data_IF_374113968226
#
_entry.id   IF_374113968226
#
_cell.length_a   1.000
_cell.length_b   1.000
_cell.length_c   1.000
_cell.angle_alpha   90.00
_cell.angle_beta   90.00
_cell.angle_gamma   90.00
#
_symmetry.space_group_name_H-M   'P 1'
#
loop_
_entity.id
_entity.type
_entity.pdbx_description
1 polymer ?
#
# COMPACT_ATOMS: atom_id res chain seq x y z
N UNK A 1 -26.84 -7.67 -13.78
CA UNK A 1 -25.94 -8.51 -12.48
C UNK A 1 -24.55 -8.52 -13.02
N UNK A 2 -24.00 -8.31 -12.39
CA UNK A 2 -22.68 -8.34 -12.57
C UNK A 2 -22.14 -10.36 -12.27
N UNK A 3 -22.17 -10.41 -13.56
CA UNK A 3 -22.37 -12.27 -13.38
C UNK A 3 -20.67 -12.68 -12.86
N UNK A 4 -19.27 -11.78 -12.74
CA UNK A 4 -18.04 -12.21 -12.25
C UNK A 4 -17.75 -10.78 -10.98
N UNK A 5 -17.50 -11.36 -10.00
CA UNK A 5 -16.83 -10.68 -9.03
C UNK A 5 -15.43 -11.20 -8.29
N UNK A 6 -14.90 -12.16 -8.98
CA UNK A 6 -13.37 -12.38 -8.44
C UNK A 6 -12.56 -10.99 -8.82
N UNK A 7 -11.79 -11.38 -8.36
CA UNK A 7 -10.74 -10.17 -8.05
C UNK A 7 -9.51 -10.94 -7.59
N UNK A 8 -8.17 -10.26 -7.78
CA UNK A 8 -6.74 -10.93 -7.40
C UNK A 8 -6.22 -10.47 -6.27
N UNK A 9 -6.65 -9.69 -5.52
CA UNK A 9 -6.23 -9.02 -4.03
C UNK A 9 -6.49 -9.46 -2.96
N UNK A 10 -7.29 -10.59 -3.11
CA UNK A 10 -7.93 -10.99 -1.35
C UNK A 10 -7.25 -12.14 -1.51
N UNK A 11 -6.92 -12.97 -2.20
CA UNK A 11 -5.56 -14.59 -3.03
C UNK A 11 -4.38 -13.44 -2.74
N UNK A 12 -3.79 -12.56 -2.67
CA UNK A 12 -2.52 -12.77 -3.21
C UNK A 12 -1.94 -11.58 -2.29
N UNK A 13 -2.73 -10.31 -1.66
CA UNK A 13 -2.09 -9.28 -1.49
C UNK A 13 -2.75 -8.68 0.08
N UNK A 14 -2.03 -7.76 0.79
CA UNK A 14 -2.83 -6.81 2.00
C UNK A 14 -2.39 -5.33 1.87
N UNK A 15 -3.10 -4.77 2.17
CA UNK A 15 -2.70 -3.62 2.37
C UNK A 15 -2.69 -3.62 3.91
N UNK A 16 -1.40 -2.78 4.88
CA UNK A 16 -1.66 -2.36 6.14
C UNK A 16 -1.83 -0.94 6.41
N UNK A 17 -3.05 -0.36 7.42
CA UNK A 17 -2.91 1.08 7.50
C UNK A 17 -1.82 1.78 8.25
N UNK A 18 -1.44 2.87 9.08
CA UNK A 18 -0.48 3.38 9.66
C UNK A 18 -1.02 3.09 11.72
N UNK A 19 -2.34 2.70 11.34
CA UNK A 19 -2.53 1.95 12.34
C UNK A 19 -2.62 0.57 12.59
N UNK A 20 -2.14 -0.02 11.48
CA UNK A 20 -1.53 -1.31 11.20
C UNK A 20 -3.06 -2.34 11.54
N UNK A 21 -4.31 -1.70 11.11
CA UNK A 21 -5.52 -2.39 9.87
C UNK A 21 -5.11 -3.12 9.55
N UNK A 22 -6.16 -4.19 8.84
CA UNK A 22 -5.62 -4.84 7.37
C UNK A 22 -6.83 -4.36 6.39
N UNK A 23 -6.39 -4.76 4.89
CA UNK A 23 -7.53 -4.19 4.03
C UNK A 23 -6.64 -5.63 3.24
N UNK A 24 -7.55 -5.92 2.11
CA UNK A 24 -7.43 -6.85 1.15
C UNK A 24 -6.59 -5.92 -0.12
N UNK A 25 -7.40 -4.56 -0.33
CA UNK A 25 -6.69 -3.45 -1.41
C UNK A 25 -7.24 -2.24 -0.37
N UNK A 26 -6.57 -1.01 -1.76
CA UNK A 26 -6.76 0.41 -0.72
C UNK A 26 -8.18 0.53 -0.67
N UNK A 27 -9.39 -0.28 -1.64
CA UNK A 27 -10.85 0.13 -2.01
C UNK A 27 -11.37 -0.71 -1.14
N UNK A 28 -10.71 -1.79 -0.32
CA UNK A 28 -11.54 -2.83 0.86
C UNK A 28 -11.91 -1.97 1.84
N UNK A 29 -13.29 -2.67 2.37
CA UNK A 29 -13.35 -2.97 3.81
C UNK A 29 -12.02 -2.64 4.53
N UNK A 30 -11.73 -1.83 5.84
CA UNK A 30 -10.84 -1.95 6.81
C UNK A 30 -11.14 -2.47 8.15
N UNK A 31 -10.44 -3.88 8.88
CA UNK A 31 -11.15 -4.60 9.34
C UNK A 31 -9.72 -3.94 10.38
N UNK A 32 -10.25 -3.35 11.63
CA UNK A 32 -9.17 -2.72 12.42
C UNK A 32 -8.58 -4.06 13.57
N UNK A 33 -7.47 -4.03 13.77
CA UNK A 33 -6.61 -4.86 14.01
C UNK A 33 -7.28 -6.47 14.78
N UNK A 34 -7.54 -6.59 13.39
CA UNK A 34 -8.70 -7.72 13.81
C UNK A 34 -8.23 -9.13 14.56
N UNK A 35 -7.42 -9.51 14.62
CA UNK A 35 -7.36 -10.32 15.98
C UNK A 35 -5.63 -9.73 16.73
N UNK A 36 -5.24 -8.71 16.23
CA UNK A 36 -3.38 -8.54 16.97
C UNK A 36 -2.64 -9.33 15.99
N UNK A 37 -2.95 -9.82 15.13
CA UNK A 37 -2.41 -10.77 14.50
C UNK A 37 -1.09 -10.63 13.17
N UNK A 38 -0.32 -10.94 13.00
CA UNK A 38 0.99 -11.05 11.99
C UNK A 38 0.40 -10.76 10.30
N UNK A 39 0.73 -10.20 9.03
CA UNK A 39 -0.04 -9.97 7.96
C UNK A 39 -0.34 -11.56 7.32
N UNK A 40 0.47 -12.73 8.09
CA UNK A 40 0.23 -14.07 7.44
C UNK A 40 -1.22 -14.65 8.34
N UNK A 41 -1.54 -14.37 9.69
CA UNK A 41 -2.38 -15.00 10.48
C UNK A 41 -3.79 -14.39 9.80
N UNK A 42 -3.88 -12.85 9.71
CA UNK A 42 -5.07 -12.08 9.00
C UNK A 42 -5.48 -12.94 7.46
N UNK A 43 -4.11 -13.10 6.97
CA UNK A 43 -4.43 -13.49 5.39
C UNK A 43 -5.10 -15.18 5.44
N UNK A 44 -4.34 -15.75 6.65
CA UNK A 44 -4.99 -17.39 6.78
C UNK A 44 -6.21 -17.44 7.51
N UNK A 45 -6.63 -16.26 8.04
CA UNK A 45 -8.29 -16.20 8.52
C UNK A 45 -9.20 -16.87 8.25
N UNK A 46 -10.00 -17.69 8.77
CA UNK A 46 -11.45 -18.32 8.62
C UNK A 46 -12.31 -17.22 7.58
N UNK A 47 -12.25 -15.50 7.74
CA UNK A 47 -12.35 -15.06 7.33
C UNK A 47 -12.57 -14.61 5.39
N UNK A 48 -11.18 -14.44 5.49
CA UNK A 48 -10.47 -14.29 4.67
C UNK A 48 -10.66 -15.86 3.35
N UNK A 49 -10.56 -17.02 3.94
CA UNK A 49 -11.22 -18.40 3.49
C UNK A 49 -12.14 -18.29 2.73
N UNK A 50 -13.23 -17.97 3.57
CA UNK A 50 -14.46 -17.75 3.44
C UNK A 50 -14.71 -16.78 2.04
N UNK A 51 -14.08 -15.45 2.61
CA UNK A 51 -14.32 -14.75 1.15
C UNK A 51 -13.72 -15.44 0.12
N UNK A 52 -12.62 -15.84 0.04
CA UNK A 52 -11.78 -16.27 -1.00
C UNK A 52 -12.60 -17.63 -1.78
N UNK A 53 -13.19 -18.29 -1.22
CA UNK A 53 -14.10 -19.62 -1.14
C UNK A 53 -15.12 -19.08 -1.95
N UNK A 54 -16.12 -17.86 -1.57
CA UNK A 54 -17.19 -17.40 -1.96
C UNK A 54 -16.99 -16.67 -3.54
N UNK A 55 -16.09 -16.06 -3.64
CA UNK A 55 -15.37 -15.58 -4.87
C UNK A 55 -15.54 -16.66 -5.82
N UNK A 56 -14.73 -17.62 -5.35
CA UNK A 56 -14.32 -18.43 -6.03
C UNK A 56 -15.46 -19.33 -6.77
N UNK A 57 -16.43 -19.76 -5.44
CA UNK A 57 -17.63 -20.19 -6.01
C UNK A 57 -18.95 -19.63 -7.16
N UNK A 58 -18.51 -18.52 -7.35
CA UNK A 58 -19.50 -17.42 -7.54
C UNK A 58 -21.03 -17.27 -6.11
N UNK A 59 -20.41 -17.27 -5.38
CA UNK A 59 -21.53 -17.06 -4.11
C UNK A 59 -20.93 -15.38 -3.47
N UNK A 60 -22.18 -14.82 -3.93
CA UNK A 60 -21.87 -13.26 -3.16
C UNK A 60 -22.18 -12.87 -1.59
N UNK A 61 -21.94 -13.65 -0.72
CA UNK A 61 -22.27 -13.58 0.40
C UNK A 61 -22.04 -11.84 1.20
N UNK A 62 -22.35 -11.67 2.37
CA UNK A 62 -22.71 -10.78 3.05
C UNK A 62 -20.90 -9.87 3.14
N UNK A 63 -20.23 -10.94 3.31
CA UNK A 63 -18.82 -10.46 3.64
C UNK A 63 -17.74 -10.21 1.68
N UNK A 64 -18.36 -10.71 1.00
CA UNK A 64 -18.00 -10.19 -0.57
C UNK A 64 -18.78 -8.93 -0.61
N UNK A 65 -20.01 -8.61 -0.15
CA UNK A 65 -20.64 -7.36 -0.28
C UNK A 65 -20.15 -6.37 0.16
N UNK A 66 -19.49 -7.07 1.54
CA UNK A 66 -18.99 -5.90 2.42
C UNK A 66 -17.59 -5.33 2.02
N UNK A 67 -16.44 -6.33 2.28
CA UNK A 67 -15.36 -6.40 1.65
C UNK A 67 -14.75 -5.19 0.10
N UNK A 68 -16.15 -6.08 -0.73
CA UNK A 68 -15.73 -5.25 -1.79
C UNK A 68 -16.95 -3.83 -2.35
N UNK A 69 -17.43 -3.42 -1.53
CA UNK A 69 -18.67 -2.45 -1.09
C UNK A 69 -18.15 -1.33 -2.27
N UNK A 70 -16.89 -0.57 -2.46
CA UNK A 70 -16.70 0.35 -3.46
C UNK A 70 -16.79 0.09 -4.53
N UNK A 71 -16.35 -1.33 -5.15
CA UNK A 71 -16.54 -1.75 -6.41
C UNK A 71 -17.63 -1.75 -7.09
N UNK A 72 -18.09 -2.82 -5.85
CA UNK A 72 -20.22 -2.91 -6.00
C UNK A 72 -20.79 -1.60 -6.58
N UNK A 73 -20.68 -0.85 -5.72
CA UNK A 73 -21.43 0.61 -6.27
C UNK A 73 -21.20 0.93 -7.40
N UNK A 74 -19.79 1.58 -7.72
CA UNK A 74 -19.70 1.97 -9.02
C UNK A 74 -20.64 1.04 -10.21
N UNK A 75 -19.89 -0.38 -9.90
CA UNK A 75 -20.53 -1.20 -11.23
C UNK A 75 -21.85 -1.13 -11.22
N UNK A 76 -22.72 -1.25 -10.30
CA UNK A 76 -24.20 -1.23 -10.00
C UNK A 76 -24.83 0.04 -10.23
N UNK A 77 -23.91 1.23 -10.39
CA UNK A 77 -24.10 2.55 -11.73
C UNK A 77 -23.36 2.79 -12.68
N UNK A 78 -23.50 1.73 -13.80
CA UNK A 78 -22.31 1.77 -14.55
C UNK A 78 -21.20 1.99 -14.61
N UNK A 79 -20.36 2.47 -13.84
CA UNK A 79 -19.17 2.85 -13.37
C UNK A 79 -18.14 1.96 -13.33
N UNK A 80 -16.94 2.28 -14.01
CA UNK A 80 -15.41 1.03 -13.99
C UNK A 80 -15.31 0.92 -12.56
N UNK A 81 -15.51 0.03 -12.27
CA UNK A 81 -14.70 -0.67 -10.72
C UNK A 81 -12.85 -0.54 -10.80
N UNK A 82 -11.94 -0.29 -9.57
CA UNK A 82 -10.80 -0.53 -9.75
C UNK A 82 -10.33 -2.05 -9.71
N UNK A 83 -11.21 -2.66 -9.61
CA UNK A 83 -11.29 -4.17 -9.70
C UNK A 83 -11.01 -4.83 -11.03
N UNK A 84 -11.32 -4.47 -11.95
CA UNK A 84 -11.16 -4.45 -13.68
C UNK A 84 -10.10 -5.09 -13.95
N UNK A 85 -8.75 -4.38 -14.03
CA UNK A 85 -8.00 -4.72 -14.44
C UNK A 85 -7.31 -6.13 -13.67
N UNK A 86 -7.92 -7.03 -12.57
CA UNK A 86 -7.79 -7.55 -11.81
C UNK A 86 -8.62 -8.93 -11.40
N UNK A 87 -9.25 -9.18 -12.59
CA UNK A 87 -10.70 -10.10 -11.70
C UNK A 87 -10.49 -11.68 -12.96
N UNK A 88 -8.95 -12.09 -12.45
CA UNK A 88 -8.55 -12.86 -12.46
C UNK A 88 -8.02 -13.62 -11.28
N UNK A 89 -8.15 -14.45 -10.75
CA UNK A 89 -8.27 -15.15 -9.15
C UNK A 89 -6.67 -15.91 -9.44
N UNK A 90 -5.48 -15.58 -8.87
CA UNK A 90 -4.33 -16.16 -8.55
C UNK A 90 -4.24 -17.46 -7.77
N UNK A 91 -3.17 -18.16 -7.65
CA UNK A 91 -3.31 -18.74 -6.40
C UNK A 91 -3.09 -18.21 -5.18
N UNK A 92 -3.45 -19.24 -4.14
CA UNK A 92 -3.93 -18.17 -2.74
C UNK A 92 -2.67 -18.29 -2.08
N UNK A 93 -1.86 -17.64 -2.22
CA UNK A 93 -0.44 -17.35 -1.28
C UNK A 93 -0.31 -15.49 -1.04
N UNK A 94 -0.20 -15.21 0.15
CA UNK A 94 0.54 -14.09 0.42
C UNK A 94 1.62 -13.66 0.04
N UNK A 95 1.94 -13.01 -1.30
CA UNK A 95 2.72 -12.61 -2.23
C UNK A 95 2.93 -11.17 -2.07
N UNK A 96 2.02 -10.11 -1.66
CA UNK A 96 2.40 -8.84 -1.89
C UNK A 96 1.66 -8.18 -0.26
N UNK A 97 2.28 -7.28 -0.06
CA UNK A 97 1.80 -6.23 1.21
C UNK A 97 2.55 -4.24 0.98
N UNK A 98 1.00 -3.71 1.09
CA UNK A 98 1.96 -2.33 0.99
C UNK A 98 1.85 -1.64 2.50
N UNK A 99 2.47 -1.51 2.94
CA UNK A 99 2.37 -0.66 4.01
C UNK A 99 2.51 0.92 4.22
N UNK A 100 0.33 1.12 4.08
CA UNK A 100 0.34 2.29 3.74
C UNK A 100 0.61 3.30 5.19
N UNK A 101 1.18 4.23 5.09
CA UNK A 101 1.55 5.64 5.63
C UNK A 101 1.91 4.98 7.46
N UNK A 102 2.91 3.83 7.38
CA UNK A 102 3.76 3.23 8.47
C UNK A 102 4.76 4.49 8.88
N UNK A 103 4.75 5.85 8.63
CA UNK A 103 5.00 7.08 9.28
C UNK A 103 4.74 7.72 8.24
N UNK A 104 5.00 9.42 8.60
CA UNK A 104 4.41 10.59 8.14
C UNK A 104 5.87 11.93 7.56
N UNK A 105 6.74 11.23 7.93
CA UNK A 105 8.13 11.74 7.74
C UNK A 105 7.90 11.96 6.54
N UNK A 106 8.48 13.11 6.05
CA UNK A 106 8.33 13.87 4.77
C UNK A 106 8.61 15.28 4.77
N UNK A 107 9.42 15.47 3.38
CA UNK A 107 9.86 16.87 3.43
C UNK A 107 9.55 17.71 2.63
N UNK A 108 7.90 17.25 1.83
CA UNK A 108 7.28 18.28 1.37
C UNK A 108 5.72 18.97 2.40
N UNK A 109 5.13 19.81 1.58
CA UNK A 109 4.13 20.27 2.04
C UNK A 109 2.92 20.05 0.34
N UNK A 110 2.60 19.32 -0.47
CA UNK A 110 2.20 18.76 -1.15
C UNK A 110 0.32 19.31 -1.20
N UNK A 111 -0.15 19.83 -1.99
CA UNK A 111 -1.51 20.39 -1.89
C UNK A 111 -2.59 19.33 -1.57
N UNK A 112 -2.20 18.30 -2.11
CA UNK A 112 -3.41 16.95 -1.46
C UNK A 112 -3.05 16.29 -0.32
N UNK A 113 -1.77 16.45 0.45
CA UNK A 113 -1.20 15.92 1.87
C UNK A 113 -2.06 16.39 3.09
N UNK A 114 -2.62 15.76 3.65
CA UNK A 114 -2.89 16.36 5.33
C UNK A 114 -1.80 15.45 6.24
N UNK A 115 -2.15 16.09 7.33
CA UNK A 115 -0.91 15.97 9.04
C UNK A 115 -0.92 14.63 8.84
N UNK A 116 -1.97 13.98 8.35
CA UNK A 116 -1.72 12.56 8.67
C UNK A 116 -0.63 11.84 7.36
N UNK A 117 -0.34 12.45 6.37
CA UNK A 117 0.70 11.76 5.10
C UNK A 117 1.73 13.12 5.53
N UNK A 118 1.80 13.54 5.53
CA UNK A 118 3.40 14.92 5.80
C UNK A 118 3.27 15.32 7.36
N UNK A 119 4.89 15.13 7.65
CA UNK A 119 5.22 15.80 9.12
C UNK A 119 5.29 17.47 9.12
N UNK A 120 5.21 17.92 7.90
CA UNK A 120 5.18 19.22 7.45
C UNK A 120 4.00 20.24 8.16
N UNK A 121 2.85 19.29 7.86
CA UNK A 121 1.34 19.47 8.12
C UNK A 121 0.91 19.42 9.65
N UNK A 122 1.59 18.56 10.34
CA UNK A 122 1.54 17.85 11.74
C UNK A 122 2.85 17.61 12.58
N UNK A 123 2.15 16.65 13.36
CA UNK A 123 3.28 16.42 13.98
C UNK A 123 3.71 15.24 13.27
N UNK A 124 5.19 14.72 13.59
CA UNK A 124 5.59 13.51 13.21
C UNK A 124 5.10 12.36 13.78
N UNK A 125 4.69 11.20 13.05
CA UNK A 125 3.90 9.85 13.30
C UNK A 125 4.96 9.29 13.06
N UNK A 126 5.74 8.40 13.91
CA UNK A 126 6.72 7.72 13.35
C UNK A 126 5.97 6.53 14.27
N UNK A 127 4.94 5.23 14.11
CA UNK A 127 4.42 4.27 14.99
C UNK A 127 4.85 3.03 13.81
N UNK A 128 6.35 2.64 13.89
CA UNK A 128 7.10 1.57 13.38
C UNK A 128 7.21 1.09 14.60
N UNK A 129 6.44 0.11 14.97
CA UNK A 129 6.45 -1.18 16.12
C UNK A 129 6.55 -2.51 15.82
N UNK A 130 7.02 -2.80 14.47
CA UNK A 130 6.15 -4.14 13.71
C UNK A 130 7.53 -5.34 14.05
N UNK A 131 7.40 -6.41 13.96
CA UNK A 131 8.52 -7.41 14.00
C UNK A 131 8.74 -7.45 12.71
N UNK A 132 9.66 -7.45 11.97
CA UNK A 132 10.12 -7.07 10.72
C UNK A 132 10.34 -8.81 10.28
N UNK A 133 10.60 -9.75 11.08
CA UNK A 133 9.94 -11.03 11.10
C UNK A 133 9.29 -11.71 10.33
N UNK A 134 7.89 -10.61 10.77
CA UNK A 134 6.35 -10.92 10.50
C UNK A 134 6.45 -10.74 8.62
N UNK A 135 7.16 -9.88 7.93
CA UNK A 135 6.73 -10.00 6.44
C UNK A 135 8.37 -10.30 5.48
N UNK A 136 9.09 -11.53 6.69
CA UNK A 136 10.35 -12.10 5.78
C UNK A 136 9.90 -13.20 4.32
N UNK A 137 8.46 -13.51 4.53
CA UNK A 137 8.11 -14.69 3.63
C UNK A 137 7.58 -14.16 2.48
N UNK A 138 7.10 -12.17 2.78
CA UNK A 138 6.35 -11.49 1.66
C UNK A 138 7.51 -11.71 0.69
N UNK A 139 6.81 -11.81 -0.57
CA UNK A 139 7.94 -11.45 -1.98
C UNK A 139 8.30 -10.22 -2.68
N UNK A 140 6.85 -9.51 -1.98
CA UNK A 140 6.52 -8.11 -2.67
C UNK A 140 6.76 -7.31 -1.44
N UNK A 141 7.24 -5.80 -0.91
CA UNK A 141 6.28 -4.94 -0.12
C UNK A 141 6.89 -3.21 -0.67
N UNK A 142 5.59 -2.81 -0.67
CA UNK A 142 5.26 -1.83 -1.00
C UNK A 142 5.41 -0.69 -0.15
N UNK A 143 5.85 0.34 0.10
CA UNK A 143 5.82 1.66 1.21
C UNK A 143 5.40 3.15 0.39
N UNK A 144 4.11 3.20 1.21
CA UNK A 144 3.22 4.22 0.85
C UNK A 144 2.93 5.39 1.65
N UNK A 145 3.60 6.92 1.45
CA UNK A 145 3.32 7.54 2.44
C UNK A 145 4.36 8.12 3.36
N UNK A 146 4.47 9.25 3.80
CA UNK A 146 5.15 10.37 4.04
C UNK A 146 6.52 10.29 2.87
N UNK A 147 7.51 10.51 2.81
CA UNK A 147 8.92 10.37 2.06
C UNK A 147 9.72 8.83 2.01
N UNK A 148 8.96 7.90 1.41
CA UNK A 148 10.00 6.53 1.35
C UNK A 148 11.38 6.63 1.89
N UNK A 149 12.31 7.32 1.61
CA UNK A 149 13.49 7.60 1.57
C UNK A 149 14.25 8.19 2.74
N UNK A 150 12.82 9.56 3.79
CA UNK A 150 13.61 9.82 4.40
C UNK A 150 13.29 8.99 6.08
N UNK A 151 12.40 8.03 5.65
CA UNK A 151 12.06 7.25 7.01
C UNK A 151 12.76 5.81 7.26
N UNK A 152 12.96 6.03 8.93
CA UNK A 152 13.69 4.77 9.80
C UNK A 152 13.61 3.84 9.11
N UNK A 153 11.78 3.37 9.52
CA UNK A 153 11.29 1.90 9.13
C UNK A 153 11.81 1.44 7.88
N UNK A 154 11.30 2.61 6.75
CA UNK A 154 12.18 1.52 5.20
C UNK A 154 13.17 1.13 5.37
N UNK A 155 14.56 2.39 6.18
CA UNK A 155 15.66 1.93 5.67
C UNK A 155 15.60 0.37 6.54
N UNK A 156 15.18 0.21 7.65
CA UNK A 156 15.47 -0.87 8.51
C UNK A 156 14.86 -2.24 7.73
N UNK A 157 13.66 -1.78 7.11
CA UNK A 157 13.11 -3.03 6.28
C UNK A 157 14.18 -3.56 5.00
N UNK A 158 14.44 -2.51 4.34
CA UNK A 158 15.25 -2.68 2.86
C UNK A 158 16.56 -3.03 3.49
N UNK A 159 16.89 -2.94 4.46
CA UNK A 159 18.37 -3.70 4.91
C UNK A 159 18.32 -5.28 5.26
N UNK A 160 17.28 -5.64 5.88
CA UNK A 160 17.38 -7.08 6.92
C UNK A 160 15.85 -8.08 5.86
N UNK A 161 14.99 -7.17 5.11
CA UNK A 161 14.27 -8.27 4.14
C UNK A 161 14.97 -8.50 3.19
N UNK A 162 14.43 -9.96 2.28
CA UNK A 162 15.04 -9.91 0.88
C UNK A 162 13.74 -10.21 0.09
N UNK A 163 12.96 -9.10 -0.62
CA UNK A 163 12.15 -8.29 -1.15
C UNK A 163 12.40 -7.98 -2.48
N UNK A 164 11.30 -7.76 -3.43
CA UNK A 164 11.06 -7.27 -4.18
C UNK A 164 10.30 -5.56 -3.88
N UNK A 165 10.80 -4.75 -3.78
CA UNK A 165 10.66 -3.74 -3.02
C UNK A 165 9.93 -2.44 -3.48
N UNK A 166 9.11 -2.20 -3.39
CA UNK A 166 8.03 -0.69 -4.34
C UNK A 166 8.29 0.41 -3.54
N UNK A 167 8.98 1.62 -3.68
CA UNK A 167 8.99 2.70 -3.49
C UNK A 167 8.31 3.69 -3.99
N UNK A 168 7.21 4.48 -3.23
CA UNK A 168 6.53 5.84 -3.58
C UNK A 168 7.74 6.99 -3.45
N UNK A 169 7.83 7.65 -4.05
CA UNK A 169 9.04 9.04 -3.39
C UNK A 169 8.77 10.01 -4.30
N UNK A 170 8.58 11.34 -3.54
CA UNK A 170 8.58 12.66 -4.30
C UNK A 170 9.95 12.92 -5.28
N UNK A 171 10.88 11.83 -5.11
CA UNK A 171 12.07 11.97 -5.87
C UNK A 171 13.01 13.05 -5.65
N UNK A 172 12.84 13.83 -4.12
CA UNK A 172 14.21 14.95 -4.01
C UNK A 172 14.89 15.11 -2.97
N UNK A 173 15.13 13.58 -2.40
CA UNK A 173 16.16 13.08 -1.48
C UNK A 173 16.55 11.92 -1.96
N UNK A 174 17.36 11.39 -2.33
CA UNK A 174 18.30 10.28 -2.28
C UNK A 174 18.91 9.56 -1.14
N UNK A 175 19.43 8.94 -0.31
CA UNK A 175 20.14 9.37 0.72
C UNK A 175 21.46 8.15 0.55
N UNK A 176 22.71 8.63 1.04
CA UNK A 176 23.79 7.79 0.78
C UNK A 176 23.14 6.13 1.34
N UNK A 177 22.66 6.32 1.95
CA UNK A 177 22.89 4.57 2.26
C UNK A 177 21.70 3.58 1.61
N UNK A 178 21.36 4.32 0.18
CA UNK A 178 20.28 3.48 -0.50
C UNK A 178 21.44 3.08 -1.39
N UNK A 179 22.54 3.62 -1.61
CA UNK A 179 23.29 3.31 -2.95
C UNK A 179 24.36 1.91 -2.24
N UNK A 180 23.96 1.33 -1.15
CA UNK A 180 24.31 0.36 -0.60
C UNK A 180 23.54 -0.72 -0.40
N UNK A 181 22.33 -0.45 -0.77
CA UNK A 181 21.17 -1.85 -1.35
C UNK A 181 21.42 -1.82 -2.63
N UNK A 182 22.67 -2.12 -3.79
CA UNK A 182 22.57 -2.44 -4.95
C UNK A 182 22.12 -4.05 -5.34
N UNK A 183 22.47 -4.77 -4.60
CA UNK A 183 21.50 -6.51 -4.81
C UNK A 183 20.22 -6.31 -4.71
N UNK A 184 19.20 -5.25 -3.88
CA UNK A 184 17.80 -5.56 -3.68
C UNK A 184 17.04 -4.59 -4.98
N UNK A 185 16.36 -5.76 -4.94
CA UNK A 185 15.04 -5.44 -6.30
C UNK A 185 14.04 -3.85 -5.85
N UNK A 186 14.56 -3.11 -6.31
CA UNK A 186 13.89 -1.87 -5.86
C UNK A 186 13.59 -1.10 -6.93
N UNK A 187 12.17 -1.25 -7.16
CA UNK A 187 11.31 -0.02 -7.91
C UNK A 187 10.89 0.78 -7.54
N UNK A 188 11.05 2.45 -8.21
CA UNK A 188 10.60 3.63 -7.48
C UNK A 188 9.45 3.64 -8.57
N UNK A 189 8.75 4.81 -7.77
CA UNK A 189 7.25 5.17 -8.47
C UNK A 189 7.52 6.31 -8.00
N UNK A 190 8.04 7.73 -8.87
CA UNK A 190 7.93 8.75 -8.84
C UNK A 190 6.49 9.62 -8.90
N UNK A 191 6.97 10.06 -8.02
CA UNK A 191 5.42 11.38 -7.77
C UNK A 191 5.74 12.28 -8.20
N UNK A 192 5.26 12.95 -9.45
CA UNK A 192 5.23 13.90 -10.83
C UNK A 192 3.67 14.30 -10.30
N UNK A 193 3.13 15.51 -10.63
CA UNK A 193 1.77 16.62 -10.12
C UNK A 193 2.20 16.76 -11.38
N UNK A 194 3.24 17.79 -12.33
CA UNK A 194 2.82 18.58 -13.29
C UNK A 194 4.55 18.65 -13.98
N UNK A 195 4.94 19.42 -14.53
CA UNK A 195 6.65 19.79 -15.17
C UNK A 195 6.78 21.44 -14.64
N UNK A 196 7.95 21.36 -14.11
CA UNK A 196 8.36 22.64 -14.04
C UNK A 196 7.75 23.43 -12.49
N UNK A 197 7.12 24.89 -12.81
CA UNK A 197 6.84 25.27 -11.91
C UNK A 197 5.57 25.09 -11.24
N UNK A 198 4.47 23.54 -12.26
CA UNK A 198 3.50 23.56 -11.63
C UNK A 198 3.72 22.74 -10.67
N UNK A 199 4.94 21.43 -10.94
CA UNK A 199 5.14 20.69 -9.68
C UNK A 199 5.56 21.28 -8.66
N UNK A 200 6.08 22.40 -8.72
CA UNK A 200 6.79 23.28 -7.32
C UNK A 200 5.47 23.49 -6.95
N UNK A 201 4.68 24.07 -7.42
CA UNK A 201 3.30 24.69 -6.53
C UNK A 201 2.24 23.78 -6.07
N UNK A 202 2.44 22.29 -6.71
CA UNK A 202 1.76 21.47 -6.31
C UNK A 202 2.12 20.86 -4.91
N UNK A 203 3.35 20.88 -4.84
CA UNK A 203 4.15 20.39 -4.11
C UNK A 203 5.48 20.85 -3.68
N UNK A 204 4.92 22.31 -2.41
CA UNK A 204 5.48 23.02 -2.32
C UNK A 204 6.22 22.37 -1.20
N UNK A 205 7.85 23.14 -1.36
CA UNK A 205 9.38 22.75 -1.21
C UNK A 205 9.80 22.09 -2.01
N UNK A 206 9.48 21.14 -3.23
CA UNK A 206 9.71 20.77 -3.98
C UNK A 206 10.72 21.56 -5.03
N UNK A 207 11.67 21.17 -5.86
CA UNK A 207 12.35 22.04 -6.96
C UNK A 207 12.13 20.97 -8.34
N UNK A 208 11.55 20.72 -8.80
CA UNK A 208 11.42 19.97 -10.47
C UNK A 208 12.76 19.86 -11.04
N UNK A 209 13.77 20.92 -11.31
CA UNK A 209 14.86 20.56 -11.75
C UNK A 209 15.91 20.07 -11.03
N UNK A 210 15.76 19.72 -9.89
CA UNK A 210 16.56 19.00 -8.67
C UNK A 210 16.36 17.79 -8.20
N UNK A 211 15.13 17.21 -9.09
CA UNK A 211 14.48 16.00 -8.48
C UNK A 211 15.94 14.89 -9.49
N UNK A 212 15.57 13.80 -8.72
CA UNK A 212 16.44 12.64 -9.09
C UNK A 212 15.83 11.75 -10.28
N UNK A 213 15.19 12.29 -11.24
CA UNK A 213 14.35 11.89 -12.50
C UNK A 213 15.92 10.92 -13.40
#
# INVERSE_FOLDING_TARGET
MIKNFTCEFPYSMLNMTMEGDYQTCSWSKVYPKYHNSSPNNFFNSSLLKNIRSDMANGIFSSDVQDMCRFCIKLENSNETSPRIPFIKPPEEELTHINLNQIGNQCNLQCAGCGPERSSRYGPLIDNWNYNIDEFKDIKKIGFIGGEALLMKSVKDVLFNLDAEFQLITNATVFPKWLYKLTKKKIKFIVSIDGVGQLDDYIRQGSNFTKKHL
#
